data_IF_830033703346
#
_entry.id   IF_830033703346
#
_cell.length_a   1.000
_cell.length_b   1.000
_cell.length_c   1.000
_cell.angle_alpha   90.00
_cell.angle_beta   90.00
_cell.angle_gamma   90.00
#
_symmetry.space_group_name_H-M   'P 1'
#
loop_
_entity.id
_entity.type
_entity.pdbx_description
1 polymer ?
#
# COMPACT_ATOMS: atom_id res chain seq x y z
N UNK A 1 3.97 -1.63 20.49
CA UNK A 1 3.21 -0.40 19.24
C UNK A 1 4.02 -0.65 17.77
N UNK A 2 3.11 -1.73 17.05
CA UNK A 2 3.48 -1.72 15.92
C UNK A 2 3.25 -0.82 14.65
N UNK A 3 2.38 0.12 14.81
CA UNK A 3 1.95 0.57 13.48
C UNK A 3 2.40 2.35 14.25
N UNK A 4 3.12 2.46 15.05
CA UNK A 4 3.36 3.76 15.97
C UNK A 4 2.14 4.85 16.31
N UNK A 5 2.52 5.49 17.04
CA UNK A 5 1.53 6.31 17.91
C UNK A 5 0.37 6.69 17.50
N UNK A 6 0.42 6.96 16.24
CA UNK A 6 -0.92 7.44 15.17
C UNK A 6 -1.15 7.11 13.62
N UNK A 7 -0.54 6.09 13.85
CA UNK A 7 -0.55 5.21 12.64
C UNK A 7 0.66 5.02 12.11
N UNK A 8 1.44 6.42 12.31
CA UNK A 8 2.82 6.73 11.46
C UNK A 8 4.03 5.69 11.98
N UNK A 9 3.52 4.53 11.40
CA UNK A 9 5.28 3.51 11.33
C UNK A 9 6.00 4.15 10.84
N UNK A 10 7.50 3.85 11.59
CA UNK A 10 8.80 3.74 11.05
C UNK A 10 9.27 2.31 11.35
N UNK A 11 8.43 1.36 11.34
CA UNK A 11 8.83 -0.11 10.21
C UNK A 11 8.75 -0.77 9.21
N UNK A 12 9.84 -0.87 8.46
CA UNK A 12 9.77 -1.57 7.03
C UNK A 12 8.62 -2.69 7.40
N UNK A 13 8.75 -3.21 8.01
CA UNK A 13 6.92 -4.47 8.12
C UNK A 13 5.62 -3.82 8.52
N UNK A 14 5.69 -2.87 9.32
CA UNK A 14 4.27 -2.38 8.90
C UNK A 14 4.11 -1.17 8.60
N UNK A 15 2.89 -1.31 8.15
CA UNK A 15 2.54 -0.18 6.85
C UNK A 15 2.17 1.28 7.99
N UNK A 16 2.30 2.46 7.56
CA UNK A 16 1.91 3.75 8.00
C UNK A 16 0.05 3.02 7.87
N UNK A 17 -1.22 3.74 8.61
CA UNK A 17 -2.34 3.53 8.94
C UNK A 17 -3.10 5.13 8.36
N UNK A 18 -1.90 6.30 8.97
CA UNK A 18 -2.56 7.31 8.87
C UNK A 18 -2.41 7.80 7.53
N UNK A 19 -3.87 9.11 7.83
CA UNK A 19 -4.02 9.12 6.24
C UNK A 19 -4.92 8.14 4.92
N UNK A 20 -4.86 6.68 5.81
CA UNK A 20 -5.24 6.29 5.04
C UNK A 20 -7.04 5.48 4.79
N UNK A 21 -7.25 5.89 3.73
CA UNK A 21 -9.02 5.55 2.93
C UNK A 21 -9.60 4.41 4.12
N UNK A 22 -10.38 5.49 4.71
CA UNK A 22 -11.13 4.45 6.06
C UNK A 22 -11.99 2.93 5.33
N UNK A 23 -12.64 3.05 4.11
CA UNK A 23 -12.95 1.82 3.51
C UNK A 23 -12.09 0.53 3.07
N UNK A 24 -10.60 1.16 2.74
CA UNK A 24 -9.83 0.39 2.72
C UNK A 24 -9.13 -0.16 3.70
N UNK A 25 -8.85 0.57 4.91
CA UNK A 25 -8.56 -0.32 6.11
C UNK A 25 -9.31 -1.50 6.50
N UNK A 26 -10.65 -0.73 7.00
CA UNK A 26 -11.78 -1.82 7.17
C UNK A 26 -11.70 -3.28 6.23
N UNK A 27 -11.91 -2.66 4.52
CA UNK A 27 -11.36 -4.17 4.15
C UNK A 27 -10.24 -5.03 4.29
N UNK A 28 -9.18 -4.10 4.79
CA UNK A 28 -8.22 -4.79 4.74
C UNK A 28 -8.17 -6.12 6.17
N UNK A 29 -8.69 -4.98 7.26
CA UNK A 29 -9.11 -5.92 8.88
C UNK A 29 -9.63 -7.03 8.45
N UNK A 30 -10.51 -6.92 7.67
CA UNK A 30 -11.70 -8.45 7.29
C UNK A 30 -11.10 -9.11 6.71
N UNK A 31 -10.60 -8.91 5.77
CA UNK A 31 -9.45 -9.79 4.95
C UNK A 31 -8.53 -10.67 5.97
N UNK A 32 -7.89 -9.79 6.79
CA UNK A 32 -6.89 -10.76 7.50
C UNK A 32 -7.73 -11.37 9.09
N UNK A 33 -8.71 -11.32 9.04
CA UNK A 33 -9.89 -11.74 9.94
C UNK A 33 -10.23 -12.82 9.52
N UNK A 34 -10.53 -12.94 7.96
CA UNK A 34 -11.11 -14.03 7.17
C UNK A 34 -10.36 -14.99 6.96
N UNK A 35 -8.86 -14.41 6.88
CA UNK A 35 -7.58 -14.99 6.23
C UNK A 35 -7.60 -15.53 4.78
N UNK A 36 -8.31 -14.33 4.04
CA UNK A 36 -7.95 -13.81 2.85
C UNK A 36 -6.52 -13.37 2.63
N UNK A 37 -6.14 -12.15 3.08
CA UNK A 37 -5.14 -11.55 3.40
C UNK A 37 -4.09 -12.52 4.83
N UNK A 38 -3.03 -13.00 4.74
CA UNK A 38 -2.17 -13.91 5.53
C UNK A 38 -1.40 -12.59 6.32
N UNK A 39 -1.48 -12.87 7.40
CA UNK A 39 -0.54 -12.35 8.42
C UNK A 39 -0.61 -12.93 10.09
N UNK A 40 0.42 -13.08 10.80
CA UNK A 40 0.14 -13.83 11.70
C UNK A 40 0.11 -12.89 12.89
N UNK A 41 0.36 -11.63 12.69
CA UNK A 41 0.98 -10.86 13.49
C UNK A 41 -0.62 -10.18 13.46
N UNK A 42 -1.71 -9.60 12.36
CA UNK A 42 -2.73 -9.37 12.06
C UNK A 42 -3.74 -10.22 12.29
N UNK A 43 -3.67 -11.45 12.21
CA UNK A 43 -5.21 -12.13 12.41
C UNK A 43 -5.29 -12.24 14.04
N UNK A 44 -4.17 -12.15 14.98
CA UNK A 44 -4.49 -12.34 16.34
C UNK A 44 -5.47 -11.24 16.61
N UNK A 45 -4.95 -10.04 16.64
CA UNK A 45 -5.31 -8.63 16.77
C UNK A 45 -6.75 -7.80 16.20
N UNK A 46 -7.07 -8.93 15.15
CA UNK A 46 -8.26 -8.81 14.52
C UNK A 46 -9.67 -9.73 14.92
N UNK A 47 -9.06 -10.76 15.12
CA UNK A 47 -10.00 -11.97 15.79
C UNK A 47 -11.19 -11.28 16.13
N UNK A 48 -11.07 -10.53 17.35
CA UNK A 48 -12.35 -10.37 18.01
C UNK A 48 -13.09 -8.68 17.40
N UNK A 49 -12.25 -8.34 16.71
CA UNK A 49 -13.20 -6.91 16.01
C UNK A 49 -14.41 -7.68 15.78
N UNK A 50 -15.25 -6.56 15.89
CA UNK A 50 -16.40 -6.99 14.52
C UNK A 50 -16.22 -5.37 13.49
N UNK A 51 -17.32 -5.78 12.75
CA UNK A 51 -16.97 -5.19 11.29
C UNK A 51 -17.34 -3.82 11.98
N UNK A 52 -18.46 -3.06 12.91
CA UNK A 52 -18.09 -1.91 13.53
C UNK A 52 -17.21 -1.47 13.80
N UNK A 53 -16.00 -1.93 14.56
CA UNK A 53 -14.99 -1.57 15.37
C UNK A 53 -13.94 -1.45 14.51
N UNK A 54 -14.65 -2.57 13.48
CA UNK A 54 -12.95 -2.16 11.96
C UNK A 54 -13.27 -1.11 10.63
N UNK A 55 -14.60 -0.98 11.10
CA UNK A 55 -14.77 0.81 10.29
C UNK A 55 -14.98 1.59 11.24
N UNK A 56 -14.71 1.73 12.72
CA UNK A 56 -14.24 2.66 13.76
C UNK A 56 -12.86 3.11 13.60
N UNK A 57 -12.03 1.97 13.56
CA UNK A 57 -10.75 1.82 13.12
C UNK A 57 -10.37 2.47 11.19
N UNK A 58 -11.01 2.53 10.87
CA UNK A 58 -10.65 2.82 9.50
C UNK A 58 -10.83 4.36 9.57
N UNK A 59 -11.71 5.00 9.86
CA UNK A 59 -12.12 6.59 10.28
C UNK A 59 -11.26 6.95 11.55
N UNK A 60 -10.56 5.99 12.19
CA UNK A 60 -10.32 7.01 13.14
C UNK A 60 -8.72 7.57 12.34
N UNK A 61 -8.07 6.29 11.55
CA UNK A 61 -6.53 6.30 11.08
C UNK A 61 -6.92 7.48 9.75
N UNK A 62 -7.59 7.59 9.18
CA UNK A 62 -7.77 8.13 8.06
C UNK A 62 -7.88 9.71 8.20
N UNK A 63 -8.22 10.19 9.53
CA UNK A 63 -8.11 11.53 9.95
C UNK A 63 -6.95 11.96 10.66
N UNK A 64 -5.82 10.74 11.09
CA UNK A 64 -4.24 10.99 11.34
C UNK A 64 -3.65 11.69 9.78
N UNK A 65 -2.82 12.70 10.58
CA UNK A 65 -2.00 13.06 9.58
C UNK A 65 -0.83 12.45 9.12
N UNK A 66 -1.18 12.31 7.62
CA UNK A 66 -0.07 11.59 7.14
C UNK A 66 1.80 12.25 7.24
N UNK A 67 2.57 11.82 7.26
CA UNK A 67 3.83 12.42 7.20
C UNK A 67 4.40 11.80 5.86
N UNK A 68 4.55 13.45 4.91
CA UNK A 68 6.17 12.88 3.94
C UNK A 68 7.47 13.11 4.59
N UNK A 69 8.12 11.77 3.71
CA UNK A 69 9.81 12.11 3.52
C UNK A 69 10.23 12.12 2.79
N UNK A 70 11.30 12.76 2.67
CA UNK A 70 12.06 12.93 1.39
C UNK A 70 12.42 11.38 1.07
N UNK A 71 12.77 11.24 -0.45
CA UNK A 71 13.45 10.27 -1.49
C UNK A 71 14.42 10.05 -0.77
N UNK A 72 14.87 8.60 -0.22
CA UNK A 72 16.64 8.00 0.18
C UNK A 72 17.48 8.31 -1.47
N UNK A 73 16.66 7.70 -2.17
CA UNK A 73 17.22 8.39 -3.65
C UNK A 73 16.09 8.72 -4.73
N UNK A 74 16.55 10.09 -4.89
CA UNK A 74 15.96 10.91 -5.75
C UNK A 74 16.19 10.70 -7.35
N UNK A 75 16.77 10.18 -8.02
CA UNK A 75 17.25 9.49 -9.05
C UNK A 75 16.65 8.70 -9.13
N UNK A 76 16.27 7.54 -8.29
CA UNK A 76 15.30 5.98 -8.59
C UNK A 76 13.95 6.92 -8.48
N UNK A 77 13.88 8.19 -7.48
CA UNK A 77 12.20 8.19 -7.46
C UNK A 77 11.91 9.03 -8.69
N UNK A 78 13.13 9.71 -9.70
CA UNK A 78 12.36 10.41 -11.09
C UNK A 78 12.23 9.23 -11.87
N UNK A 79 12.49 7.28 -12.07
CA UNK A 79 12.36 6.63 -12.46
C UNK A 79 11.04 6.29 -11.62
N UNK A 80 10.79 6.01 -10.60
CA UNK A 80 9.16 5.70 -10.26
C UNK A 80 8.36 6.47 -10.56
N UNK A 81 8.48 8.04 -10.66
CA UNK A 81 7.75 9.17 -11.09
C UNK A 81 7.23 8.77 -12.30
N UNK A 82 8.20 8.24 -13.62
CA UNK A 82 7.66 8.17 -14.76
C UNK A 82 6.79 6.56 -15.23
N UNK A 83 7.07 5.84 -14.49
CA UNK A 83 6.32 4.58 -14.63
C UNK A 83 5.17 5.01 -13.74
N UNK A 84 5.31 5.35 -12.32
CA UNK A 84 3.41 5.55 -11.91
C UNK A 84 2.76 6.34 -12.60
N UNK A 85 3.43 7.37 -13.37
CA UNK A 85 2.48 7.70 -14.32
C UNK A 85 2.03 7.73 -15.96
N UNK A 86 3.39 6.85 -16.45
CA UNK A 86 2.98 6.23 -18.11
C UNK A 86 2.56 5.14 -17.94
N UNK A 87 3.21 4.30 -16.74
CA UNK A 87 3.25 2.37 -16.79
C UNK A 87 4.85 2.36 -17.42
N UNK A 88 4.54 1.19 -18.15
CA UNK A 88 5.93 0.73 -19.37
C UNK A 88 5.15 0.22 -19.87
N UNK A 89 5.32 0.23 -21.32
CA UNK A 89 4.76 -0.21 -22.89
C UNK A 89 5.72 -1.50 -23.24
N UNK A 90 6.57 -1.51 -22.51
CA UNK A 90 7.63 -2.46 -23.04
C UNK A 90 7.04 -3.56 -23.06
N UNK A 91 6.80 -3.83 -21.22
CA UNK A 91 6.69 -5.02 -20.34
C UNK A 91 4.88 -4.96 -20.14
N UNK A 92 4.09 -4.14 -20.41
CA UNK A 92 2.87 -3.83 -20.31
C UNK A 92 2.16 -3.36 -19.36
N UNK A 93 3.00 -2.83 -18.25
CA UNK A 93 2.89 -2.47 -16.97
C UNK A 93 1.60 -1.17 -17.33
N UNK A 94 0.52 -0.80 -16.81
CA UNK A 94 -0.23 0.16 -16.72
C UNK A 94 0.17 1.25 -15.87
N UNK A 95 0.10 2.14 -16.32
CA UNK A 95 0.09 3.28 -15.26
C UNK A 95 -0.46 3.27 -13.95
N UNK A 96 0.37 3.21 -12.82
CA UNK A 96 -0.42 3.37 -11.24
C UNK A 96 -1.56 4.29 -11.44
N UNK A 97 -1.31 5.74 -11.91
CA UNK A 97 -1.98 6.62 -12.02
C UNK A 97 -3.55 6.75 -12.37
N UNK A 98 -3.76 5.84 -13.25
CA UNK A 98 -5.01 5.39 -13.47
C UNK A 98 -6.25 4.61 -13.22
N UNK A 99 -5.32 3.89 -11.81
CA UNK A 99 -5.87 3.30 -10.55
C UNK A 99 -5.87 4.80 -9.25
N UNK A 100 -4.96 4.45 -8.87
CA UNK A 100 -4.10 5.08 -7.58
C UNK A 100 -4.27 6.83 -7.70
N UNK A 101 -5.06 7.28 -8.69
CA UNK A 101 -5.26 8.43 -8.89
C UNK A 101 -3.68 9.36 -9.33
N UNK A 102 -3.84 10.66 -9.53
CA UNK A 102 -2.66 11.28 -10.19
C UNK A 102 -1.32 11.51 -9.11
N UNK A 103 -2.21 11.65 -7.98
CA UNK A 103 -1.27 12.00 -6.30
C UNK A 103 -1.06 10.09 -5.45
N UNK A 104 -1.57 9.43 -6.03
CA UNK A 104 -1.84 8.07 -4.93
C UNK A 104 -2.45 8.08 -3.82
N UNK A 105 -3.27 8.71 -3.85
CA UNK A 105 -4.45 9.04 -2.67
C UNK A 105 -5.22 7.39 -2.88
N UNK A 106 -5.07 7.12 -4.04
CA UNK A 106 -6.37 5.90 -3.67
C UNK A 106 -7.80 6.68 -4.25
N UNK A 107 -8.51 5.62 -3.37
CA UNK A 107 -10.53 5.83 -3.63
C UNK A 107 -10.34 5.18 -2.66
N UNK A 108 -12.03 5.24 -1.86
CA UNK A 108 -12.35 4.50 -1.18
C UNK A 108 -12.07 2.65 -1.12
N UNK A 109 -12.15 2.48 -2.51
CA UNK A 109 -11.68 0.87 -2.13
C UNK A 109 -10.32 0.63 -2.46
N UNK A 110 -9.51 1.95 -3.12
CA UNK A 110 -8.27 1.35 -3.45
C UNK A 110 -7.04 2.48 -2.66
N UNK A 111 -6.06 1.78 -2.17
CA UNK A 111 -5.30 2.05 -1.02
C UNK A 111 -4.86 3.54 -1.52
N UNK A 112 -4.37 4.65 -0.67
CA UNK A 112 -3.64 5.83 -0.69
C UNK A 112 -1.97 4.52 -0.64
N UNK A 113 -1.24 5.56 -1.55
CA UNK A 113 0.02 4.70 -1.64
C UNK A 113 1.38 5.85 -1.01
N UNK A 114 0.52 7.34 -1.94
CA UNK A 114 1.37 8.37 -1.10
C UNK A 114 1.69 8.49 0.16
N UNK A 115 3.15 8.56 0.82
CA UNK A 115 3.35 8.65 2.39
C UNK A 115 4.11 7.51 2.85
N UNK A 116 3.53 6.45 2.24
CA UNK A 116 3.64 5.01 2.74
C UNK A 116 5.40 4.62 2.36
N UNK A 117 6.00 3.92 3.25
CA UNK A 117 7.14 3.58 3.13
C UNK A 117 7.45 2.64 1.61
N UNK A 118 8.64 3.15 1.56
CA UNK A 118 9.25 2.60 0.55
C UNK A 118 9.63 0.78 0.53
N UNK A 119 9.87 0.60 1.31
CA UNK A 119 10.46 -1.14 1.52
C UNK A 119 8.96 -1.50 1.93
N UNK A 120 8.15 -0.68 2.73
CA UNK A 120 6.28 -1.74 2.18
C UNK A 120 5.98 -1.67 1.18
N UNK A 121 5.42 -0.92 0.23
CA UNK A 121 5.56 -1.04 -0.92
C UNK A 121 6.03 -1.69 -2.07
N UNK A 122 7.00 -1.96 -1.91
CA UNK A 122 8.25 -2.65 -2.43
C UNK A 122 7.85 -4.23 -2.47
N UNK A 123 7.86 -4.50 -0.63
CA UNK A 123 7.17 -6.08 -0.38
C UNK A 123 5.83 -6.08 -0.83
N UNK A 124 5.14 -5.25 -0.74
CA UNK A 124 3.77 -5.61 -1.43
C UNK A 124 3.75 -5.95 -2.95
N UNK A 125 4.23 -5.25 -3.37
CA UNK A 125 4.45 -5.47 -5.33
C UNK A 125 4.68 -6.63 -5.16
N UNK A 126 6.13 -7.31 -4.54
CA UNK A 126 6.24 -8.36 -4.61
C UNK A 126 5.77 -9.86 -4.32
N UNK A 127 4.73 -9.82 -3.07
CA UNK A 127 3.84 -10.16 -2.54
C UNK A 127 2.64 -10.22 -3.64
N UNK A 128 2.05 -9.30 -4.48
CA UNK A 128 1.24 -9.56 -5.59
C UNK A 128 1.74 -10.16 -6.83
N UNK A 129 3.13 -10.12 -7.14
CA UNK A 129 3.77 -10.72 -8.08
C UNK A 129 3.79 -12.43 -7.78
N UNK A 130 4.30 -12.14 -6.41
CA UNK A 130 4.12 -14.11 -6.11
C UNK A 130 2.73 -14.99 -5.85
N UNK A 131 1.57 -13.79 -5.97
CA UNK A 131 0.39 -14.63 -5.50
C UNK A 131 0.30 -15.19 -3.95
N UNK A 132 1.36 -14.03 -3.11
CA UNK A 132 1.05 -14.39 -1.58
C UNK A 132 0.07 -13.59 -1.17
N UNK A 133 -0.44 -12.29 -1.78
CA UNK A 133 -1.30 -11.86 -1.09
C UNK A 133 -2.51 -11.89 -2.49
N UNK A 134 -3.63 -12.37 -1.73
CA UNK A 134 -4.70 -12.42 -2.49
C UNK A 134 -5.90 -11.91 -2.42
N UNK A 135 -6.39 -10.66 -1.61
CA UNK A 135 -7.48 -10.26 -1.15
C UNK A 135 -7.60 -9.13 -2.28
N UNK A 136 -6.79 -8.37 -3.23
CA UNK A 136 -6.91 -7.24 -3.96
C UNK A 136 -6.60 -7.80 -5.45
N UNK A 137 -7.97 -9.07 -5.66
CA UNK A 137 -7.04 -10.37 -5.97
C UNK A 137 -6.72 -10.44 -7.33
N UNK A 138 -6.44 -10.03 -8.48
CA UNK A 138 -6.47 -10.13 -9.78
C UNK A 138 -5.64 -8.81 -10.54
N UNK A 139 -6.27 -7.83 -9.95
CA UNK A 139 -5.77 -6.22 -10.97
C UNK A 139 -3.91 -6.19 -10.34
N UNK A 140 -3.95 -6.05 -9.50
CA UNK A 140 -2.48 -6.08 -8.46
C UNK A 140 -1.60 -7.01 -9.27
N UNK A 141 -2.37 -8.55 -9.59
CA UNK A 141 -0.81 -9.29 -9.70
C UNK A 141 -0.56 -9.09 -10.99
N UNK A 142 -2.23 -9.13 -12.04
CA UNK A 142 -1.65 -8.56 -13.49
C UNK A 142 -1.44 -7.81 -13.44
N UNK A 143 -0.51 -6.21 -12.46
CA UNK A 143 0.56 -5.44 -13.02
C UNK A 143 1.86 -5.52 -12.43
N UNK A 144 1.99 -6.50 -11.41
CA UNK A 144 3.18 -6.93 -10.54
C UNK A 144 3.97 -7.90 -11.35
N UNK A 145 2.87 -8.79 -12.15
CA UNK A 145 3.88 -10.06 -12.64
C UNK A 145 4.60 -9.11 -14.22
N UNK A 146 3.94 -7.96 -14.33
CA UNK A 146 4.91 -7.42 -15.36
C UNK A 146 6.26 -6.71 -15.31
N UNK A 147 5.91 -5.93 -13.73
CA UNK A 147 7.34 -5.49 -13.47
C UNK A 147 8.75 -6.36 -12.88
N UNK A 148 9.78 -5.21 -13.42
CA UNK A 148 10.82 -5.75 -12.91
C UNK A 148 10.84 -5.19 -11.46
N UNK A 149 12.02 -6.15 -10.66
CA UNK A 149 12.03 -5.37 -9.31
C UNK A 149 13.00 -4.11 -8.80
N UNK A 150 13.56 -3.73 -9.91
CA UNK A 150 14.25 -2.56 -10.15
C UNK A 150 13.13 -1.18 -10.51
N UNK A 151 11.86 -1.52 -11.20
CA UNK A 151 10.56 -0.68 -11.68
C UNK A 151 9.94 -1.02 -10.14
N UNK A 152 9.91 -1.95 -9.09
CA UNK A 152 9.06 -2.26 -8.22
C UNK A 152 9.69 -1.16 -6.96
N UNK A 153 11.23 -1.48 -7.02
CA UNK A 153 12.06 -0.36 -6.12
C UNK A 153 11.73 1.38 -6.50
N UNK A 154 11.54 1.66 -7.48
CA UNK A 154 11.57 2.99 -8.29
C UNK A 154 10.24 3.54 -8.03
N UNK A 155 8.97 2.38 -8.17
CA UNK A 155 7.77 3.10 -7.76
C UNK A 155 7.60 3.00 -6.68
N UNK A 156 7.93 2.45 -5.88
CA UNK A 156 8.19 2.70 -4.01
C UNK A 156 8.75 3.62 -3.42
N UNK A 157 10.13 3.79 -3.91
CA UNK A 157 10.94 5.41 -3.97
C UNK A 157 10.05 6.69 -3.79
N UNK A 158 9.04 6.93 -5.44
CA UNK A 158 8.34 7.56 -5.52
C UNK A 158 7.57 7.75 -4.37
N UNK A 159 6.99 6.50 -4.21
CA UNK A 159 5.05 6.76 -3.80
C UNK A 159 5.67 7.16 -2.10
N UNK A 160 7.03 6.71 -1.97
CA UNK A 160 7.45 7.01 -0.12
C UNK A 160 7.73 8.58 -0.23
N UNK A 161 8.14 8.88 -1.01
CA UNK A 161 8.42 10.50 -1.12
C UNK A 161 7.45 11.72 -1.60
N UNK A 162 6.13 11.23 -1.99
CA UNK A 162 4.94 12.05 -2.43
C UNK A 162 4.13 12.38 -1.58
#
# INVERSE_FOLDING_TARGET
MCHGENGESTSEIFPRLAGQNAEYLAKQLKAFKTGERKSTAMAEMVAKLTDDEMIALGRYYEKMPAVREEAKDPQLALVGKYIYHNGNKFSGVPACSSCHGADGYGTASLPRLSGQLSSYLFTQLKQFNKRQRTNDNVVMHTVAEKMTEFEMAAVAEYLSSK
#
